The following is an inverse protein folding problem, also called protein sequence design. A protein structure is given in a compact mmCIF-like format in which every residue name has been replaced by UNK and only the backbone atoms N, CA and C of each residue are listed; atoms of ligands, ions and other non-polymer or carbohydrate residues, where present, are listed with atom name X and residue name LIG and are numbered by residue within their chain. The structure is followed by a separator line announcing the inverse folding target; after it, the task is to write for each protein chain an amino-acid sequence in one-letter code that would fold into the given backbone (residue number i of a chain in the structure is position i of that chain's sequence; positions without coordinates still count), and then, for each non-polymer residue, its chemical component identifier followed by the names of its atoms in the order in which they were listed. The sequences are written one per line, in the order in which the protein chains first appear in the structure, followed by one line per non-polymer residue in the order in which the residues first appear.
data_IF_965985804304
#
_entry.id   IF_965985804304
#
_cell.length_a   1.000
_cell.length_b   1.000
_cell.length_c   1.000
_cell.angle_alpha   90.00
_cell.angle_beta   90.00
_cell.angle_gamma   90.00
#
_symmetry.space_group_name_H-M   'P 1'
#
loop_
_entity.id
_entity.type
_entity.pdbx_description
1 polymer ?
#
# COMPACT_ATOMS: atom_id res chain seq x y z
N UNK A 1 -50.24 22.23 58.63
CA UNK A 1 -50.59 21.82 57.25
C UNK A 1 -48.67 21.54 57.05
N UNK A 2 -49.15 20.24 56.08
CA UNK A 2 -47.58 19.67 55.63
C UNK A 2 -47.71 19.54 53.76
N UNK A 3 -47.20 20.43 53.95
CA UNK A 3 -46.44 20.36 52.05
C UNK A 3 -46.01 18.91 52.24
N UNK A 4 -46.37 17.90 51.09
CA UNK A 4 -45.93 16.78 50.64
C UNK A 4 -45.34 17.64 49.48
N UNK A 5 -43.43 17.52 49.12
CA UNK A 5 -42.83 17.78 47.90
C UNK A 5 -42.65 16.53 47.42
N UNK A 6 -43.23 16.42 46.68
CA UNK A 6 -43.47 14.88 45.61
C UNK A 6 -42.18 14.58 44.80
N UNK A 7 -40.83 13.61 44.99
CA UNK A 7 -39.68 13.45 44.25
C UNK A 7 -39.75 13.46 42.45
N UNK A 8 -39.44 14.27 41.97
CA UNK A 8 -38.99 14.79 40.72
C UNK A 8 -37.87 12.98 39.97
N UNK A 9 -38.91 12.63 39.09
CA UNK A 9 -38.47 11.31 38.35
C UNK A 9 -37.96 11.59 37.69
N UNK A 10 -36.26 11.62 37.90
CA UNK A 10 -34.78 11.59 37.05
C UNK A 10 -34.93 10.88 35.64
N UNK A 11 -35.42 11.12 34.55
CA UNK A 11 -35.45 10.36 33.24
C UNK A 11 -33.63 10.25 33.00
N UNK A 12 -33.59 8.56 33.88
CA UNK A 12 -32.12 8.13 33.77
C UNK A 12 -32.08 8.01 31.99
N UNK A 13 -31.40 9.15 31.35
CA UNK A 13 -31.03 8.75 29.87
C UNK A 13 -30.53 7.92 29.62
N UNK A 14 -30.96 6.49 29.11
CA UNK A 14 -30.55 5.48 28.47
C UNK A 14 -29.75 5.14 27.68
N UNK A 15 -28.27 5.74 28.17
CA UNK A 15 -27.18 5.35 27.22
C UNK A 15 -27.22 4.03 26.15
N UNK A 16 -27.78 4.36 25.20
CA UNK A 16 -28.19 3.33 24.10
C UNK A 16 -26.25 2.94 23.81
N UNK A 17 -25.27 2.44 24.60
CA UNK A 17 -24.44 1.91 24.00
C UNK A 17 -24.59 1.37 22.82
N UNK A 18 -24.89 1.92 21.11
CA UNK A 18 -24.69 1.35 20.23
C UNK A 18 -23.71 0.46 19.97
N UNK A 19 -23.72 -0.82 20.50
CA UNK A 19 -23.17 -1.83 20.30
C UNK A 19 -23.09 -1.63 18.62
N UNK A 20 -22.29 -1.37 18.13
CA UNK A 20 -22.27 -1.09 16.25
C UNK A 20 -22.35 -2.39 15.88
N UNK A 21 -23.45 -2.16 15.21
CA UNK A 21 -23.49 -3.93 14.73
C UNK A 21 -22.57 -4.16 13.77
N UNK A 22 -21.66 -4.82 14.16
CA UNK A 22 -20.34 -5.57 13.42
C UNK A 22 -20.63 -6.66 12.85
N UNK A 23 -20.74 -6.69 11.32
CA UNK A 23 -20.97 -7.45 10.28
C UNK A 23 -20.30 -8.65 10.32
N UNK A 24 -20.67 -10.19 10.56
CA UNK A 24 -20.14 -11.22 11.10
C UNK A 24 -19.57 -11.84 9.22
N UNK A 25 -18.92 -12.52 9.08
CA UNK A 25 -17.99 -13.01 8.00
C UNK A 25 -19.50 -13.63 6.81
N UNK A 26 -20.17 -14.04 7.59
CA UNK A 26 -21.52 -14.87 6.59
C UNK A 26 -22.13 -13.86 6.07
N UNK A 27 -22.46 -12.94 7.16
CA UNK A 27 -23.30 -11.19 6.57
C UNK A 27 -23.07 -11.06 5.31
N UNK A 28 -21.17 -10.47 5.31
CA UNK A 28 -20.89 -9.64 4.23
C UNK A 28 -21.21 -10.59 3.10
N UNK A 29 -20.43 -12.29 3.18
CA UNK A 29 -21.21 -13.01 2.30
C UNK A 29 -22.29 -13.07 1.55
N UNK A 30 -23.27 -12.74 2.25
CA UNK A 30 -24.98 -12.82 2.11
C UNK A 30 -25.45 -11.70 0.70
N UNK A 31 -23.98 -10.32 1.19
CA UNK A 31 -24.34 -9.29 0.66
C UNK A 31 -24.64 -9.01 -0.37
N UNK A 32 -25.71 -9.14 -1.68
CA UNK A 32 -26.02 -8.90 -3.06
C UNK A 32 -26.33 -7.24 -2.88
N UNK A 33 -27.25 -6.69 -2.60
CA UNK A 33 -27.54 -5.16 -2.80
C UNK A 33 -26.99 -4.31 -2.84
N UNK A 34 -26.68 -3.77 -4.46
CA UNK A 34 -25.79 -2.83 -4.29
C UNK A 34 -25.89 -1.32 -3.52
N UNK A 35 -24.11 -0.95 -3.26
CA UNK A 35 -23.91 -0.18 -2.18
C UNK A 35 -23.15 -0.39 -1.23
N UNK A 36 -23.22 0.77 -0.56
CA UNK A 36 -21.78 1.04 0.99
C UNK A 36 -23.13 -0.02 1.64
N UNK A 37 -22.13 -0.75 2.74
CA UNK A 37 -22.74 -1.26 3.60
C UNK A 37 -21.57 -1.23 5.10
N UNK A 38 -22.55 -0.92 6.18
CA UNK A 38 -21.60 -0.22 7.09
C UNK A 38 -20.91 -1.67 8.35
N UNK A 39 -19.66 -2.05 8.00
CA UNK A 39 -19.34 -3.22 8.73
C UNK A 39 -19.00 -3.10 10.48
N UNK A 40 -18.23 -2.36 10.57
CA UNK A 40 -18.06 -1.35 12.00
C UNK A 40 -17.65 -0.11 11.76
N UNK A 41 -17.18 0.68 13.14
CA UNK A 41 -16.51 1.99 12.58
C UNK A 41 -15.67 2.38 11.70
N UNK A 42 -16.10 3.37 10.72
CA UNK A 42 -15.29 3.76 9.49
C UNK A 42 -14.93 2.46 8.55
N UNK A 43 -15.15 1.24 8.75
CA UNK A 43 -15.32 0.55 7.64
C UNK A 43 -16.69 0.03 6.84
N UNK A 44 -16.56 -0.32 5.84
CA UNK A 44 -17.70 -0.26 4.94
C UNK A 44 -17.35 -1.33 4.21
N UNK A 45 -17.90 -1.93 3.62
CA UNK A 45 -17.60 -3.16 2.41
C UNK A 45 -19.01 -2.31 1.27
N UNK A 46 -18.17 -2.23 0.09
CA UNK A 46 -18.97 -1.62 -1.13
C UNK A 46 -19.09 -2.81 -1.56
N UNK A 47 -20.67 -2.74 -2.72
CA UNK A 47 -21.44 -3.92 -3.12
C UNK A 47 -21.13 -3.56 -4.51
N UNK A 48 -20.47 -4.35 -5.91
CA UNK A 48 -20.83 -3.21 -6.92
C UNK A 48 -21.38 -4.48 -8.09
N UNK A 49 -22.24 -4.67 -8.58
CA UNK A 49 -22.74 -5.45 -9.98
C UNK A 49 -22.26 -5.19 -10.65
N UNK A 50 -21.48 -6.24 -11.81
CA UNK A 50 -20.96 -6.41 -13.27
C UNK A 50 -21.86 -6.31 -14.06
N UNK A 51 -21.40 -6.21 -15.10
CA UNK A 51 -22.22 -6.31 -16.45
C UNK A 51 -23.16 -7.54 -16.82
N UNK A 52 -22.80 -9.15 -16.60
CA UNK A 52 -23.25 -9.93 -16.40
C UNK A 52 -23.39 -10.51 -14.70
N UNK A 53 -23.95 -9.69 -13.81
CA UNK A 53 -24.72 -10.05 -12.86
C UNK A 53 -24.11 -10.50 -11.52
N UNK A 54 -22.25 -10.16 -12.21
CA UNK A 54 -20.98 -10.81 -10.96
C UNK A 54 -21.08 -9.66 -10.02
N UNK A 55 -21.30 -10.34 -8.70
CA UNK A 55 -21.45 -9.23 -7.30
C UNK A 55 -20.15 -9.22 -7.09
N UNK A 56 -19.05 -8.16 -6.74
CA UNK A 56 -17.69 -7.51 -6.40
C UNK A 56 -17.95 -6.95 -5.03
N UNK A 57 -17.42 -7.19 -4.06
CA UNK A 57 -17.12 -6.79 -2.88
C UNK A 57 -15.89 -6.33 -2.76
N UNK A 58 -15.47 -4.89 -2.46
CA UNK A 58 -14.35 -4.19 -1.79
C UNK A 58 -14.35 -3.45 -0.33
N UNK A 59 -13.43 -3.93 0.62
CA UNK A 59 -13.56 -2.71 1.73
C UNK A 59 -13.00 -1.24 1.26
N UNK A 60 -13.71 -0.31 2.16
CA UNK A 60 -13.40 1.03 2.17
C UNK A 60 -13.92 1.35 3.48
N UNK A 61 -12.02 2.38 3.66
CA UNK A 61 -12.79 2.85 4.89
C UNK A 61 -12.56 4.72 4.85
N UNK A 62 -13.57 5.24 5.43
CA UNK A 62 -13.90 6.29 5.57
C UNK A 62 -13.97 7.07 6.58
N UNK A 63 -13.46 8.46 6.45
CA UNK A 63 -12.83 8.88 7.01
C UNK A 63 -12.96 10.49 6.95
N UNK A 64 -12.74 11.59 8.16
CA UNK A 64 -12.73 12.65 8.13
C UNK A 64 -11.34 13.45 8.09
N UNK A 65 -10.86 14.04 6.77
CA UNK A 65 -9.34 14.97 8.16
C UNK A 65 -9.81 16.20 7.20
N UNK A 66 -9.35 17.28 8.25
CA UNK A 66 -8.80 18.68 8.06
C UNK A 66 -10.75 19.33 7.30
N UNK A 67 -11.64 18.54 8.26
CA UNK A 67 -12.97 18.38 8.22
C UNK A 67 -13.79 18.06 6.27
N UNK A 68 -12.44 17.49 5.46
CA UNK A 68 -13.02 17.14 4.51
C UNK A 68 -13.36 15.24 4.75
N UNK A 69 -14.45 14.53 3.78
CA UNK A 69 -14.61 13.39 3.74
C UNK A 69 -14.12 12.86 2.38
N UNK A 70 -13.04 11.55 3.18
CA UNK A 70 -12.23 10.79 2.20
C UNK A 70 -12.72 9.25 2.22
N UNK A 71 -12.50 8.50 1.46
CA UNK A 71 -12.66 7.44 1.57
C UNK A 71 -11.25 6.55 0.68
N UNK A 72 -10.81 5.61 1.58
CA UNK A 72 -9.54 4.65 0.66
C UNK A 72 -10.21 3.32 0.76
N UNK A 73 -9.35 2.39 -0.37
CA UNK A 73 -10.20 1.01 -0.78
C UNK A 73 -9.14 0.24 -0.12
N UNK A 74 -9.59 -0.94 0.52
CA UNK A 74 -9.01 -1.55 1.22
C UNK A 74 -7.80 -2.63 0.43
N UNK A 75 -9.15 -3.08 -0.20
CA UNK A 75 -8.95 -3.94 -1.48
C UNK A 75 -10.43 -5.18 -1.75
N UNK A 76 -10.50 -6.23 -2.25
CA UNK A 76 -11.51 -6.89 -2.60
C UNK A 76 -11.81 -7.96 -1.47
N UNK A 77 -12.98 -8.45 -0.98
CA UNK A 77 -13.17 -9.61 -0.29
C UNK A 77 -13.74 -10.75 -1.95
N UNK A 78 -13.19 -11.93 -1.31
CA UNK A 78 -12.69 -12.54 0.24
C UNK A 78 -11.47 -12.23 0.07
N UNK A 79 -10.80 -12.16 -0.57
CA UNK A 79 -9.34 -11.85 -0.98
C UNK A 79 -8.71 -11.25 0.86
N UNK A 80 -9.02 -10.26 0.29
CA UNK A 80 -9.17 -9.40 2.31
C UNK A 80 -9.97 -10.20 3.24
N UNK A 81 -9.54 -10.70 4.51
CA UNK A 81 -10.43 -11.20 5.24
C UNK A 81 -11.35 -9.72 5.84
N UNK A 82 -12.28 -10.17 6.66
CA UNK A 82 -12.70 -9.28 7.95
C UNK A 82 -12.11 -8.89 8.11
N UNK A 83 -10.99 -9.55 9.33
CA UNK A 83 -9.95 -9.61 10.24
C UNK A 83 -9.02 -8.61 9.46
N UNK A 84 -8.45 -9.65 8.73
CA UNK A 84 -7.55 -8.25 7.98
C UNK A 84 -7.78 -6.32 7.21
N UNK A 85 -8.51 -6.78 7.12
CA UNK A 85 -9.75 -5.16 6.96
C UNK A 85 -9.64 -4.52 8.06
N UNK A 86 -10.06 -5.14 9.15
CA UNK A 86 -10.33 -4.94 10.78
C UNK A 86 -8.74 -4.08 11.01
N UNK A 87 -7.97 -4.96 11.47
CA UNK A 87 -6.64 -4.42 11.62
C UNK A 87 -6.14 -3.52 10.43
N UNK A 88 -6.36 -3.73 9.24
CA UNK A 88 -6.35 -2.25 8.14
C UNK A 88 -7.06 -1.12 8.63
N UNK A 89 -8.02 -0.88 8.64
CA UNK A 89 -9.27 0.40 9.41
C UNK A 89 -8.34 0.74 11.05
N UNK A 90 -7.91 -0.24 11.49
CA UNK A 90 -7.26 0.44 12.98
C UNK A 90 -5.80 1.05 12.77
N UNK A 91 -4.90 0.39 12.14
CA UNK A 91 -3.87 1.26 11.71
C UNK A 91 -4.30 2.45 10.77
N UNK A 92 -4.85 3.00 10.03
CA UNK A 92 -5.36 4.17 9.27
C UNK A 92 -6.05 4.77 10.73
N UNK A 93 -6.32 4.52 11.22
CA UNK A 93 -7.09 5.14 12.65
C UNK A 93 -6.44 5.68 13.42
N UNK A 94 -5.18 5.01 13.35
CA UNK A 94 -3.98 5.66 14.31
C UNK A 94 -3.19 6.40 13.71
N UNK A 95 -3.25 6.57 12.31
CA UNK A 95 -2.38 7.38 11.45
C UNK A 95 -3.18 8.63 11.92
N UNK A 96 -4.53 8.62 11.79
CA UNK A 96 -5.92 9.90 11.93
C UNK A 96 -5.67 10.59 13.17
N UNK A 97 -5.16 9.50 13.98
CA UNK A 97 -5.03 10.02 15.86
C UNK A 97 -3.98 11.13 15.90
N UNK A 98 -2.70 10.46 15.08
CA UNK A 98 -1.31 11.00 14.80
C UNK A 98 -1.30 12.53 14.03
N UNK A 99 -2.53 12.98 13.23
CA UNK A 99 -3.39 14.21 12.22
C UNK A 99 -2.35 13.95 10.98
N UNK A 100 -2.34 12.55 10.66
CA UNK A 100 -1.46 11.95 8.97
C UNK A 100 -2.73 12.00 8.57
N UNK A 101 -2.83 12.26 7.25
CA UNK A 101 -3.81 11.76 6.26
C UNK A 101 -3.24 10.14 5.70
N UNK A 102 -4.30 9.45 5.90
CA UNK A 102 -3.70 8.16 5.26
C UNK A 102 -3.33 7.89 3.89
N UNK A 103 -4.63 8.52 2.72
CA UNK A 103 -4.19 8.81 1.65
C UNK A 103 -2.90 8.99 1.28
N UNK A 104 -2.70 10.69 1.76
CA UNK A 104 -1.59 11.23 1.92
C UNK A 104 0.08 10.31 1.83
N UNK A 105 0.19 9.24 3.25
CA UNK A 105 0.75 8.60 3.59
C UNK A 105 0.96 7.00 2.38
N UNK A 106 -0.32 6.69 2.50
CA UNK A 106 -0.30 5.35 1.46
C UNK A 106 0.65 5.76 0.27
N UNK A 107 0.02 7.17 -0.22
CA UNK A 107 1.30 7.62 -1.69
C UNK A 107 2.47 7.74 -1.65
N UNK A 108 2.92 8.54 -0.51
CA UNK A 108 4.12 8.74 -0.06
C UNK A 108 4.80 7.44 0.20
N UNK A 109 4.26 6.33 0.96
CA UNK A 109 5.05 4.48 0.70
C UNK A 109 5.23 4.25 0.23
N UNK A 110 3.96 4.69 -1.17
CA UNK A 110 4.27 3.80 -2.63
C UNK A 110 5.11 4.18 -3.72
N UNK A 111 5.53 5.46 -3.62
CA UNK A 111 6.78 6.24 -4.39
C UNK A 111 8.13 5.93 -3.66
N UNK A 112 7.90 5.93 -2.12
CA UNK A 112 9.40 5.66 -1.43
C UNK A 112 9.53 4.20 -2.03
N UNK A 113 8.54 3.20 -2.04
CA UNK A 113 8.94 1.48 -2.56
C UNK A 113 9.41 1.61 -4.15
N UNK A 114 8.86 2.43 -5.05
CA UNK A 114 9.30 2.78 -6.28
C UNK A 114 10.46 3.28 -6.60
N UNK A 115 10.76 4.25 -5.72
CA UNK A 115 12.23 4.86 -5.73
C UNK A 115 13.39 3.78 -5.29
N UNK A 116 12.82 2.99 -4.21
CA UNK A 116 13.56 1.69 -3.77
C UNK A 116 14.26 1.09 -5.12
N UNK A 117 13.05 0.39 -5.41
CA UNK A 117 13.11 -0.46 -6.38
C UNK A 117 13.77 0.01 -7.65
N UNK A 118 13.75 0.78 -8.16
CA UNK A 118 14.09 1.47 -9.39
C UNK A 118 15.68 2.31 -9.38
N UNK A 119 16.22 2.31 -7.62
CA UNK A 119 17.77 2.23 -7.67
C UNK A 119 18.29 0.76 -7.60
N UNK A 120 17.50 -0.19 -6.57
CA UNK A 120 18.21 -1.45 -6.69
C UNK A 120 18.43 -1.69 -8.40
N UNK A 121 17.30 -1.55 -9.06
CA UNK A 121 17.26 -1.84 -10.47
C UNK A 121 19.00 -1.40 -11.34
N UNK A 122 18.50 -0.19 -10.70
CA UNK A 122 19.91 0.94 -10.99
C UNK A 122 21.12 0.28 -10.86
N UNK A 123 21.72 -0.09 -9.68
CA UNK A 123 22.35 -0.77 -8.84
C UNK A 123 22.95 -1.95 -9.82
N UNK A 124 22.52 -2.92 -9.90
CA UNK A 124 22.42 -4.32 -10.71
C UNK A 124 22.72 -4.32 -11.81
N UNK A 125 21.67 -3.00 -12.74
CA UNK A 125 21.99 -2.67 -14.00
C UNK A 125 23.72 -2.33 -14.67
N UNK A 126 24.26 -1.14 -13.16
CA UNK A 126 25.08 -0.39 -13.56
C UNK A 126 26.45 -1.25 -13.12
N UNK A 127 26.69 -2.52 -12.93
CA UNK A 127 27.48 -3.35 -12.27
C UNK A 127 29.00 -2.56 -13.12
N UNK A 128 29.85 -2.89 -12.84
CA UNK A 128 31.70 -2.57 -13.44
C UNK A 128 31.40 -3.44 -14.54
N UNK A 129 31.09 -4.70 -14.61
CA UNK A 129 31.69 -5.38 -15.78
C UNK A 129 30.48 -5.24 -17.31
N UNK A 130 29.09 -4.84 -16.51
CA UNK A 130 27.85 -4.33 -17.74
C UNK A 130 28.66 -3.09 -17.84
N UNK A 131 28.92 -2.11 -17.32
CA UNK A 131 29.39 -0.73 -18.00
C UNK A 131 30.60 -1.22 -18.59
N UNK A 132 32.03 -1.72 -18.54
CA UNK A 132 32.88 -1.94 -19.12
C UNK A 132 32.58 -2.84 -20.78
N UNK A 133 31.43 -3.50 -20.50
CA UNK A 133 30.96 -4.46 -22.24
C UNK A 133 30.50 -3.47 -22.78
N UNK A 134 29.65 -2.55 -21.90
CA UNK A 134 29.03 -1.52 -22.82
C UNK A 134 29.61 -0.29 -23.72
N UNK A 135 30.48 0.27 -22.69
CA UNK A 135 31.77 0.77 -23.49
C UNK A 135 32.51 -0.02 -24.26
N UNK A 136 32.97 -1.43 -23.67
CA UNK A 136 33.28 -1.71 -24.98
C UNK A 136 33.11 -1.79 -26.38
N UNK A 137 31.53 -2.33 -26.10
CA UNK A 137 30.67 -2.54 -27.32
C UNK A 137 30.59 -0.92 -28.52
N UNK A 138 30.89 0.31 -27.32
CA UNK A 138 30.51 1.42 -28.34
C UNK A 138 31.62 1.90 -28.64
N UNK A 139 32.79 1.35 -28.19
CA UNK A 139 34.48 1.83 -28.58
C UNK A 139 34.76 1.20 -29.53
N UNK A 140 34.31 0.03 -29.56
CA UNK A 140 35.14 -1.25 -30.56
C UNK A 140 34.96 -0.70 -32.25
N UNK A 141 34.32 0.22 -33.00
CA UNK A 141 34.28 0.54 -34.10
C UNK A 141 35.35 1.30 -34.26
N UNK A 142 35.90 2.42 -33.07
CA UNK A 142 36.60 3.55 -33.59
C UNK A 142 38.60 2.54 -33.45
N UNK A 143 38.23 1.57 -32.96
CA UNK A 143 39.66 0.55 -32.51
C UNK A 143 39.99 0.00 -34.38
N UNK A 144 41.21 0.72 -34.58
CA UNK A 144 41.77 0.52 -36.17
C UNK A 144 41.97 -1.47 -36.12
N UNK A 145 42.32 -1.44 -34.58
CA UNK A 145 43.06 -2.71 -34.67
C UNK A 145 42.35 -3.86 -33.98
N UNK A 146 41.95 -4.89 -34.46
CA UNK A 146 40.47 -6.09 -33.35
C UNK A 146 41.00 -6.61 -32.51
N UNK A 147 42.77 -7.32 -32.58
CA UNK A 147 42.99 -7.69 -31.68
C UNK A 147 43.96 -6.52 -30.26
N UNK A 148 44.05 -5.52 -30.34
CA UNK A 148 44.04 -4.51 -29.30
C UNK A 148 42.77 -4.67 -28.28
N UNK A 149 41.60 -4.51 -29.49
CA UNK A 149 39.75 -4.53 -28.73
C UNK A 149 39.80 -5.74 -27.83
N UNK A 150 39.91 -6.73 -28.40
CA UNK A 150 39.83 -8.00 -27.54
C UNK A 150 40.93 -8.34 -26.57
N UNK A 151 42.39 -7.97 -26.47
CA UNK A 151 43.50 -7.84 -25.42
C UNK A 151 42.47 -6.96 -24.36
N UNK A 152 41.78 -5.79 -24.84
CA UNK A 152 41.35 -4.69 -23.74
C UNK A 152 40.20 -5.28 -22.56
N UNK A 153 38.98 -6.14 -23.58
CA UNK A 153 37.97 -7.14 -22.74
C UNK A 153 38.51 -8.15 -21.78
N UNK A 154 39.69 -8.99 -22.50
CA UNK A 154 40.33 -10.16 -21.73
C UNK A 154 41.21 -9.77 -20.49
N UNK A 155 41.69 -8.65 -20.47
CA UNK A 155 42.43 -8.14 -19.58
C UNK A 155 41.54 -8.07 -18.76
N UNK A 156 40.27 -6.87 -18.65
CA UNK A 156 38.83 -7.03 -17.58
C UNK A 156 38.72 -7.95 -17.13
N UNK A 157 38.21 -9.02 -18.09
CA UNK A 157 37.84 -10.51 -17.43
C UNK A 157 39.01 -11.32 -16.77
N UNK A 158 40.08 -11.02 -17.13
CA UNK A 158 41.35 -11.70 -15.80
C UNK A 158 41.23 -11.16 -14.73
N UNK A 159 41.51 -9.85 -14.91
CA UNK A 159 41.82 -9.21 -13.61
C UNK A 159 40.98 -8.04 -13.16
N UNK A 160 39.88 -7.44 -13.44
CA UNK A 160 39.09 -6.66 -13.14
C UNK A 160 37.96 -7.46 -12.20
N UNK A 161 37.69 -7.98 -13.75
CA UNK A 161 36.16 -8.62 -12.81
C UNK A 161 35.58 -9.38 -12.17
N UNK A 162 36.91 -10.68 -11.81
CA UNK A 162 37.08 -11.30 -10.23
C UNK A 162 36.68 -11.24 -9.34
N UNK A 163 37.20 -9.36 -8.93
CA UNK A 163 37.47 -8.63 -7.98
C UNK A 163 36.08 -7.78 -7.62
N UNK A 164 35.72 -6.97 -9.07
CA UNK A 164 35.01 -5.42 -9.24
C UNK A 164 33.68 -5.77 -10.13
N UNK A 165 33.90 -7.06 -10.67
CA UNK A 165 32.60 -7.36 -12.03
C UNK A 165 31.80 -7.28 -11.48
N UNK A 166 31.01 -7.60 -10.24
CA UNK A 166 29.64 -7.61 -9.84
C UNK A 166 29.07 -6.21 -8.69
N UNK A 167 30.67 -5.49 -8.68
CA UNK A 167 29.76 -4.16 -7.91
C UNK A 167 29.41 -3.21 -8.81
N UNK A 168 28.43 -2.38 -8.08
CA UNK A 168 28.21 -1.12 -8.89
C UNK A 168 29.12 -0.19 -9.15
N UNK A 169 29.15 0.51 -10.34
CA UNK A 169 30.38 1.35 -10.41
C UNK A 169 29.98 2.61 -9.71
N UNK A 170 28.91 2.89 -8.85
CA UNK A 170 28.98 3.92 -7.51
C UNK A 170 29.71 3.36 -6.60
N UNK A 171 30.28 2.11 -6.23
CA UNK A 171 30.79 1.74 -5.34
C UNK A 171 31.63 1.26 -5.43
N UNK A 172 32.80 1.64 -6.23
CA UNK A 172 33.68 1.30 -7.22
C UNK A 172 34.58 2.56 -6.92
#
# INVERSE_FOLDING_TARGET
MLDSASPSTGRRARYRTSRALELRDAEIRALSKKGYHRVSQRLYIQVTIGVVGTIKRSWIFKYKFAGKSAELGLGPYPTISLRAATLSRDRLSILLAEGKDPKTERSRNASEYKATIIAERTKRANTFRSCAERLHSIKRPEWKNAKHAQQWISSLETYAYPLLGNMSVQDV
#
